data_IF_456003607592
#
_entry.id   IF_456003607592
#
_cell.length_a   1.000
_cell.length_b   1.000
_cell.length_c   1.000
_cell.angle_alpha   90.00
_cell.angle_beta   90.00
_cell.angle_gamma   90.00
#
_symmetry.space_group_name_H-M   'P 1'
#
loop_
_entity.id
_entity.type
_entity.pdbx_description
1 polymer ?
#
# COMPACT_ATOMS: atom_id res chain seq x y z
N UNK A 1 1.22 44.55 2.72
CA UNK A 1 1.95 44.11 1.42
C UNK A 1 3.03 42.83 2.10
N UNK A 2 3.32 42.58 3.21
CA UNK A 2 4.27 42.00 4.08
C UNK A 2 3.07 40.80 4.90
N UNK A 3 1.90 40.95 5.28
CA UNK A 3 0.78 39.83 5.48
C UNK A 3 0.58 39.01 4.33
N UNK A 4 0.54 39.43 2.87
CA UNK A 4 -0.04 38.67 2.45
C UNK A 4 0.64 37.85 1.73
N UNK A 5 2.17 38.14 1.55
CA UNK A 5 3.16 37.19 1.30
C UNK A 5 3.43 36.40 2.66
N UNK A 6 3.90 36.47 3.75
CA UNK A 6 3.43 35.04 4.34
C UNK A 6 2.21 34.03 3.96
N UNK A 7 1.39 34.83 4.17
CA UNK A 7 0.06 33.78 3.83
C UNK A 7 0.19 32.62 2.69
N UNK A 8 0.61 33.30 1.54
CA UNK A 8 1.18 32.40 0.27
C UNK A 8 2.25 31.96 1.00
N UNK A 9 2.92 32.07 1.56
CA UNK A 9 4.42 31.15 1.87
C UNK A 9 3.91 30.07 2.82
N UNK A 10 2.97 30.33 3.90
CA UNK A 10 2.06 29.43 4.19
C UNK A 10 1.79 28.37 3.69
N UNK A 11 0.97 29.07 2.47
CA UNK A 11 0.04 28.22 1.67
C UNK A 11 0.99 27.16 0.72
N UNK A 12 1.91 27.86 0.36
CA UNK A 12 3.28 26.77 -0.64
C UNK A 12 3.81 25.57 0.34
N UNK A 13 3.80 25.79 1.28
CA UNK A 13 4.60 24.66 2.23
C UNK A 13 3.48 23.58 2.40
N UNK A 14 2.25 23.78 2.67
CA UNK A 14 1.11 22.62 2.85
C UNK A 14 0.87 21.96 1.62
N UNK A 15 1.22 22.43 0.28
CA UNK A 15 0.94 21.58 -0.72
C UNK A 15 2.23 21.01 -1.21
N UNK A 16 3.31 20.58 -0.40
CA UNK A 16 4.15 19.62 -0.11
C UNK A 16 4.38 18.58 0.16
N UNK A 17 2.97 18.58 1.31
CA UNK A 17 3.11 17.34 1.84
C UNK A 17 1.72 16.53 1.44
N UNK A 18 1.02 16.67 0.38
CA UNK A 18 0.69 15.78 -0.61
C UNK A 18 1.24 15.02 -1.28
N UNK A 19 2.53 15.22 -1.48
CA UNK A 19 3.50 14.67 -2.87
C UNK A 19 3.00 12.91 -2.59
N UNK A 20 2.95 12.23 -4.05
CA UNK A 20 2.84 10.93 -3.78
C UNK A 20 4.46 10.72 -3.93
N UNK A 21 4.68 9.39 -3.40
CA UNK A 21 6.47 9.16 -3.61
C UNK A 21 7.20 7.70 -4.86
N UNK A 22 7.69 8.05 -5.18
CA UNK A 22 8.10 6.91 -6.52
C UNK A 22 7.81 5.52 -5.71
N UNK A 23 7.85 5.02 -4.06
CA UNK A 23 7.19 3.86 -4.53
C UNK A 23 6.12 3.65 -4.48
N UNK A 24 5.11 4.41 -4.38
CA UNK A 24 3.48 4.52 -4.78
C UNK A 24 3.06 4.40 -6.29
N UNK A 25 4.30 4.16 -7.28
CA UNK A 25 3.78 3.86 -8.66
C UNK A 25 4.72 2.34 -8.72
N UNK A 26 3.97 1.81 -9.73
CA UNK A 26 4.57 1.05 -10.26
C UNK A 26 4.65 0.40 -12.18
N UNK A 27 5.50 0.05 -12.70
CA UNK A 27 5.71 -0.07 -14.61
C UNK A 27 5.62 -1.89 -14.41
N UNK A 28 4.70 -1.89 -15.47
CA UNK A 28 4.36 -3.81 -16.25
C UNK A 28 6.10 -4.26 -16.49
N UNK A 29 6.93 -2.91 -16.88
CA UNK A 29 8.20 -3.06 -18.10
C UNK A 29 8.84 -2.19 -17.37
N UNK A 30 10.37 -2.79 -17.52
CA UNK A 30 11.38 -1.36 -17.38
C UNK A 30 10.87 -0.72 -18.55
N UNK A 31 11.04 0.59 -18.45
CA UNK A 31 10.75 1.80 -19.25
C UNK A 31 9.60 2.00 -19.62
N UNK A 32 8.72 1.57 -18.98
CA UNK A 32 7.06 1.71 -19.40
C UNK A 32 6.67 2.79 -18.70
N UNK A 33 5.26 3.12 -19.43
CA UNK A 33 4.67 3.98 -18.24
C UNK A 33 4.76 3.46 -16.90
N UNK A 34 4.55 4.57 -15.83
CA UNK A 34 4.48 4.39 -14.32
C UNK A 34 2.73 4.51 -13.72
N UNK A 35 2.23 3.65 -13.03
CA UNK A 35 1.13 3.85 -12.67
C UNK A 35 0.59 3.83 -10.92
N UNK A 36 -0.28 4.48 -10.36
CA UNK A 36 -0.37 4.72 -9.24
C UNK A 36 -0.99 3.17 -8.39
N UNK A 37 -0.29 2.76 -7.52
CA UNK A 37 -0.53 1.47 -7.08
C UNK A 37 -2.26 1.89 -6.01
N UNK A 38 -3.38 1.08 -6.43
CA UNK A 38 -4.17 1.13 -5.71
C UNK A 38 -4.12 0.89 -4.49
N UNK A 39 -5.22 1.67 -3.41
CA UNK A 39 -4.82 1.39 -2.00
C UNK A 39 -5.61 0.33 -1.63
N UNK A 40 -4.91 -0.35 -0.78
CA UNK A 40 -5.61 -1.74 -0.01
C UNK A 40 -5.49 -1.75 1.57
N UNK A 41 -6.60 -1.70 2.41
CA UNK A 41 -6.34 -1.82 3.55
C UNK A 41 -6.82 -3.31 4.22
N UNK A 42 -6.00 -3.57 5.38
CA UNK A 42 -6.17 -5.10 5.77
C UNK A 42 -6.74 -4.48 7.20
N UNK A 43 -7.30 -5.47 7.83
CA UNK A 43 -7.54 -4.98 9.97
C UNK A 43 -6.87 -6.49 10.30
N UNK A 44 -6.00 -6.03 11.19
CA UNK A 44 -5.27 -6.33 11.89
C UNK A 44 -5.63 -7.20 13.27
N UNK A 45 -6.17 -8.56 13.48
CA UNK A 45 -6.52 -8.98 14.51
C UNK A 45 -6.61 -10.36 15.34
N UNK A 46 -5.25 -9.78 16.30
CA UNK A 46 -4.81 -11.25 17.05
C UNK A 46 -5.87 -11.97 17.96
N UNK A 47 -7.18 -11.83 17.58
CA UNK A 47 -8.06 -12.32 18.34
C UNK A 47 -8.62 -14.01 17.31
N UNK A 48 -7.73 -13.86 15.87
CA UNK A 48 -8.34 -14.68 14.43
C UNK A 48 -6.66 -15.35 14.36
N UNK A 49 -6.15 -15.77 15.39
CA UNK A 49 -5.01 -16.32 14.62
C UNK A 49 -3.99 -15.51 13.91
N UNK A 50 -4.13 -13.95 13.32
CA UNK A 50 -3.11 -12.93 13.21
C UNK A 50 -1.75 -12.51 14.25
N UNK A 51 -0.76 -13.21 14.13
CA UNK A 51 0.00 -13.37 14.33
C UNK A 51 1.00 -11.57 14.39
N UNK A 52 1.57 -10.86 15.61
CA UNK A 52 2.36 -9.76 15.20
C UNK A 52 3.93 -9.47 15.97
N UNK A 53 4.98 -10.05 15.12
CA UNK A 53 6.27 -10.01 15.69
C UNK A 53 7.26 -8.67 15.21
N UNK A 54 8.07 -8.34 16.07
CA UNK A 54 9.07 -7.21 16.05
C UNK A 54 9.98 -7.55 16.15
N UNK A 55 11.12 -7.72 15.08
CA UNK A 55 12.28 -8.20 15.06
C UNK A 55 12.99 -6.84 14.40
N UNK A 56 14.85 -6.65 14.93
CA UNK A 56 15.08 -5.50 14.13
C UNK A 56 14.43 -4.32 13.43
N UNK A 57 13.91 -3.65 14.35
CA UNK A 57 13.42 -2.48 13.84
C UNK A 57 12.82 -2.36 12.73
N UNK A 58 11.75 -3.63 12.29
CA UNK A 58 10.75 -4.35 11.36
C UNK A 58 9.40 -4.54 12.86
N UNK A 59 8.08 -5.03 11.80
CA UNK A 59 7.32 -5.39 12.45
C UNK A 59 6.27 -6.32 11.24
N UNK A 60 6.82 -7.55 11.70
CA UNK A 60 6.16 -8.93 10.72
C UNK A 60 4.24 -9.00 10.85
N UNK A 61 3.56 -8.87 10.24
CA UNK A 61 2.07 -9.45 10.62
C UNK A 61 2.04 -10.58 9.64
N UNK A 62 1.88 -11.34 10.41
CA UNK A 62 1.19 -12.70 9.14
C UNK A 62 -0.23 -12.65 10.06
N UNK A 63 -0.93 -12.51 8.69
CA UNK A 63 -2.57 -12.58 8.86
C UNK A 63 -3.22 -13.36 7.99
N UNK A 64 -3.75 -14.54 7.96
CA UNK A 64 -3.51 -15.51 7.73
C UNK A 64 -2.53 -16.27 7.00
N UNK A 65 -2.99 -16.66 5.39
CA UNK A 65 -1.51 -17.62 4.86
C UNK A 65 -1.08 -16.39 4.13
N UNK A 66 -0.73 -14.87 4.42
CA UNK A 66 0.00 -13.75 3.80
C UNK A 66 1.07 -12.71 5.22
N UNK A 67 1.95 -12.28 4.48
CA UNK A 67 2.81 -12.03 5.22
C UNK A 67 3.13 -10.52 4.97
N UNK A 68 2.88 -9.50 5.87
CA UNK A 68 2.92 -8.10 5.82
C UNK A 68 4.14 -7.70 6.95
N UNK A 69 5.38 -6.53 6.18
CA UNK A 69 6.24 -6.31 6.53
C UNK A 69 6.21 -4.50 6.43
N UNK A 70 6.37 -4.21 7.94
CA UNK A 70 6.77 -2.48 8.23
C UNK A 70 7.78 -2.15 8.64
N UNK A 71 8.66 -2.03 7.75
CA UNK A 71 9.68 -1.03 8.22
C UNK A 71 10.04 0.27 8.10
N UNK A 72 10.00 0.28 9.64
CA UNK A 72 10.68 1.92 9.88
C UNK A 72 11.18 3.03 9.63
N UNK A 73 12.57 2.48 8.83
CA UNK A 73 13.36 3.15 7.67
C UNK A 73 12.78 4.08 6.09
N UNK A 74 11.50 2.91 6.05
CA UNK A 74 11.08 2.67 4.57
C UNK A 74 9.89 3.41 4.61
N UNK A 75 8.71 2.82 5.83
CA UNK A 75 7.59 3.18 6.08
C UNK A 75 6.83 3.84 7.13
N UNK A 76 5.46 4.23 6.66
CA UNK A 76 5.39 5.10 7.71
C UNK A 76 4.33 4.66 8.36
N UNK A 77 3.81 5.09 9.65
CA UNK A 77 2.96 5.14 10.77
C UNK A 77 1.77 6.09 10.64
N UNK A 78 0.99 5.69 11.14
CA UNK A 78 -0.14 6.84 11.77
C UNK A 78 -0.96 6.27 12.27
N UNK A 79 -1.58 7.01 13.52
CA UNK A 79 -2.39 7.15 14.20
C UNK A 79 -4.15 7.78 13.84
N UNK A 80 -5.29 7.05 13.78
CA UNK A 80 -6.26 7.56 13.71
C UNK A 80 -7.39 6.94 14.42
N UNK A 81 -8.49 7.46 14.28
CA UNK A 81 -9.99 7.67 15.09
C UNK A 81 -10.39 6.22 14.42
N UNK A 82 -10.85 5.50 15.12
CA UNK A 82 -12.14 4.03 14.51
C UNK A 82 -12.98 4.57 13.57
N UNK A 83 -13.29 5.48 13.22
CA UNK A 83 -14.77 6.26 12.54
C UNK A 83 -13.63 6.15 11.18
N UNK A 84 -12.22 6.09 10.87
CA UNK A 84 -11.84 6.17 9.37
C UNK A 84 -12.25 4.71 9.08
N UNK A 85 -12.36 3.81 9.86
CA UNK A 85 -13.00 2.87 9.13
C UNK A 85 -14.33 2.23 8.31
N UNK A 86 -15.15 3.50 8.70
CA UNK A 86 -16.22 3.76 8.24
C UNK A 86 -16.21 4.50 6.63
N UNK A 87 -15.06 5.42 6.25
CA UNK A 87 -14.54 5.78 5.28
C UNK A 87 -13.68 4.88 4.18
N UNK A 88 -13.27 3.58 4.40
CA UNK A 88 -12.82 2.32 3.64
C UNK A 88 -13.15 1.58 3.54
N UNK A 89 -12.59 0.74 2.14
CA UNK A 89 -12.98 -0.81 2.16
C UNK A 89 -11.42 -1.34 3.06
N UNK A 90 -12.44 -2.42 3.43
CA UNK A 90 -11.22 -3.18 4.38
C UNK A 90 -11.48 -4.83 3.21
N UNK A 91 -10.37 -4.96 2.78
CA UNK A 91 -10.50 -5.90 1.87
C UNK A 91 -9.91 -7.63 2.52
N UNK A 92 -10.58 -8.46 1.86
CA UNK A 92 -10.82 -9.71 2.59
C UNK A 92 -8.86 -10.31 1.75
N UNK A 93 -8.65 -10.77 2.91
CA UNK A 93 -7.21 -11.45 2.77
C UNK A 93 -7.36 -12.66 1.50
N UNK A 94 -8.28 -13.22 1.86
CA UNK A 94 -8.41 -15.01 0.97
C UNK A 94 -8.50 -14.20 -0.95
N UNK A 95 -9.05 -13.55 -0.94
CA UNK A 95 -9.21 -12.23 -2.38
C UNK A 95 -8.03 -11.99 -2.72
N UNK A 96 -7.09 -11.72 -1.98
CA UNK A 96 -6.32 -10.34 -2.33
C UNK A 96 -5.04 -10.43 -3.57
N UNK A 97 -4.40 -11.84 -2.98
CA UNK A 97 -3.91 -12.43 -4.33
C UNK A 97 -4.74 -13.06 -5.38
N UNK A 98 -5.80 -13.05 -5.67
CA UNK A 98 -6.64 -13.19 -6.84
C UNK A 98 -7.10 -11.72 -7.55
N UNK A 99 -7.53 -11.11 -6.63
CA UNK A 99 -7.48 -9.80 -7.25
C UNK A 99 -6.49 -9.11 -7.56
N UNK A 100 -5.39 -9.25 -7.25
CA UNK A 100 -3.93 -8.42 -7.82
C UNK A 100 -3.95 -8.88 -9.12
N UNK A 101 -3.87 -10.16 -9.27
CA UNK A 101 -3.58 -11.02 -10.40
C UNK A 101 -4.49 -10.80 -11.13
N UNK A 102 -6.03 -10.67 -11.02
CA UNK A 102 -7.07 -10.14 -11.82
C UNK A 102 -6.83 -8.23 -12.78
N UNK A 103 -6.53 -7.60 -11.69
CA UNK A 103 -5.85 -6.39 -11.32
C UNK A 103 -5.10 -6.29 -12.54
N UNK A 104 -3.57 -7.24 -12.45
CA UNK A 104 -2.34 -7.01 -13.16
C UNK A 104 -3.20 -7.61 -14.87
N UNK A 105 -3.90 -8.41 -14.93
CA UNK A 105 -4.08 -9.27 -16.48
C UNK A 105 -5.36 -7.89 -17.05
N UNK A 106 -6.07 -7.52 -16.04
CA UNK A 106 -6.95 -6.18 -16.76
C UNK A 106 -6.04 -5.10 -17.24
N UNK A 107 -5.79 -4.11 -16.44
CA UNK A 107 -4.00 -3.32 -16.53
C UNK A 107 -2.92 -3.08 -17.54
N UNK A 108 -2.62 -4.67 -17.75
CA UNK A 108 -1.42 -4.72 -18.79
C UNK A 108 -2.07 -4.76 -20.04
N UNK A 109 -3.33 -5.03 -20.30
CA UNK A 109 -4.11 -5.22 -21.69
C UNK A 109 -4.10 -3.84 -21.79
N UNK A 110 -4.21 -2.67 -20.92
CA UNK A 110 -4.32 -1.11 -21.34
C UNK A 110 -2.72 -0.92 -21.72
N UNK A 111 -1.88 -1.25 -22.04
CA UNK A 111 -0.34 -0.47 -22.18
C UNK A 111 -0.14 -0.83 -23.41
N UNK A 112 1.00 0.28 -24.04
CA UNK A 112 0.99 0.96 -25.38
C UNK A 112 1.89 -0.59 -25.65
N UNK A 113 2.32 -1.36 -24.99
CA UNK A 113 3.10 -2.84 -25.31
C UNK A 113 2.03 -3.68 -25.75
N UNK A 114 0.73 -4.50 -25.27
CA UNK A 114 -0.47 -4.96 -25.51
C UNK A 114 -0.69 -4.40 -26.92
N UNK A 115 -1.91 -2.81 -26.76
CA UNK A 115 -2.10 -2.06 -27.84
C UNK A 115 -1.33 -2.30 -29.29
N UNK A 116 -0.11 -2.27 -29.21
CA UNK A 116 0.89 -2.67 -30.58
C UNK A 116 1.26 -3.93 -31.08
N UNK A 117 1.19 -5.05 -29.95
CA UNK A 117 2.01 -6.32 -30.41
C UNK A 117 0.91 -7.24 -29.66
N UNK A 118 0.47 -7.14 -29.06
CA UNK A 118 -0.91 -8.14 -28.18
C UNK A 118 0.44 -8.56 -26.94
N UNK A 119 1.64 -8.27 -27.30
CA UNK A 119 2.32 -8.66 -25.63
C UNK A 119 1.72 -8.33 -24.62
N UNK A 120 2.19 -9.19 -23.60
CA UNK A 120 1.70 -9.56 -22.19
C UNK A 120 2.45 -9.91 -21.20
N UNK A 121 3.52 -8.66 -21.25
CA UNK A 121 4.24 -8.59 -19.85
C UNK A 121 3.94 -10.43 -18.68
N UNK A 122 5.31 -11.08 -18.71
CA UNK A 122 4.96 -11.81 -17.47
C UNK A 122 4.50 -11.25 -15.58
N UNK A 123 3.53 -11.77 -15.66
CA UNK A 123 3.63 -11.34 -13.82
C UNK A 123 4.99 -11.44 -13.10
N UNK A 124 5.97 -10.23 -12.48
CA UNK A 124 6.92 -10.30 -11.88
C UNK A 124 7.73 -11.25 -10.56
N UNK A 125 8.36 -12.06 -11.32
CA UNK A 125 9.21 -12.62 -9.94
C UNK A 125 9.61 -11.69 -8.95
N UNK A 126 8.93 -11.42 -8.32
CA UNK A 126 9.84 -10.90 -6.95
C UNK A 126 9.29 -11.02 -5.36
N UNK A 127 10.38 -10.43 -4.43
CA UNK A 127 10.07 -11.33 -2.69
C UNK A 127 8.46 -10.64 -2.51
N UNK A 128 8.09 -9.16 -3.04
CA UNK A 128 7.17 -8.52 -2.81
C UNK A 128 6.17 -8.64 -4.10
N UNK A 129 4.53 -7.88 -3.42
CA UNK A 129 3.73 -8.24 -4.23
C UNK A 129 3.38 -6.39 -5.05
N UNK A 130 3.88 -6.24 -6.24
CA UNK A 130 4.37 -4.77 -6.60
C UNK A 130 3.17 -3.83 -7.15
N UNK A 131 1.86 -4.21 -6.90
CA UNK A 131 0.88 -3.81 -7.75
C UNK A 131 -0.05 -2.68 -6.69
N UNK A 132 -0.44 -3.47 -5.24
CA UNK A 132 -0.88 -2.90 -4.59
C UNK A 132 0.32 -2.11 -3.36
N UNK A 133 -0.79 -0.63 -3.12
CA UNK A 133 -0.34 -0.06 -1.98
C UNK A 133 -1.10 -0.74 -0.73
N UNK A 134 -0.91 -1.23 0.27
CA UNK A 134 -1.46 -2.33 1.74
C UNK A 134 -0.78 -1.52 2.63
N UNK A 135 -1.52 -1.13 3.55
CA UNK A 135 -2.01 -0.96 4.78
C UNK A 135 -2.63 -1.59 5.65
N UNK A 136 -1.87 -2.61 6.60
CA UNK A 136 -2.05 -2.72 7.73
C UNK A 136 -2.83 -2.17 8.72
N UNK A 137 -4.42 -2.01 9.31
CA UNK A 137 -4.72 -1.27 10.34
C UNK A 137 -5.08 -2.17 12.16
N UNK A 138 -4.58 -1.51 12.99
CA UNK A 138 -4.33 -2.30 13.52
C UNK A 138 -5.40 -1.35 14.90
N UNK A 139 -6.50 -2.06 15.83
CA UNK A 139 -7.22 -1.54 17.03
C UNK A 139 -6.21 -1.47 18.04
N UNK A 140 -6.53 -0.12 18.33
CA UNK A 140 -5.93 0.33 19.62
C UNK A 140 -6.81 0.82 20.68
N UNK A 141 -6.15 1.08 21.83
CA UNK A 141 -6.91 1.53 22.96
C UNK A 141 -8.28 3.03 22.71
N UNK A 142 -8.49 2.94 23.38
CA UNK A 142 -9.36 4.47 23.28
C UNK A 142 -10.17 4.99 21.86
N UNK A 143 -11.07 4.10 21.43
CA UNK A 143 -10.97 4.33 20.09
C UNK A 143 -10.34 4.91 18.64
N UNK A 144 -8.70 4.63 18.42
CA UNK A 144 -7.96 4.71 17.99
C UNK A 144 -7.51 3.17 16.94
N UNK A 145 -6.57 3.42 16.20
CA UNK A 145 -6.28 2.50 15.08
C UNK A 145 -4.82 3.21 14.76
N UNK A 146 -4.17 1.81 14.34
CA UNK A 146 -2.65 2.38 14.04
C UNK A 146 -2.67 1.87 12.36
N UNK A 147 -2.08 3.04 11.58
CA UNK A 147 -2.26 2.60 10.19
C UNK A 147 -0.70 1.78 9.80
N UNK A 148 -0.62 1.70 9.29
CA UNK A 148 0.78 0.99 8.77
C UNK A 148 1.26 0.92 7.70
N UNK A 149 1.48 1.77 6.77
CA UNK A 149 1.96 1.24 5.39
C UNK A 149 3.16 -0.28 5.39
N UNK A 150 2.65 -1.38 4.52
CA UNK A 150 3.51 -2.43 4.51
C UNK A 150 4.36 -2.41 3.18
N UNK A 151 5.28 -3.68 3.23
CA UNK A 151 5.22 -4.51 1.76
C UNK A 151 4.86 -5.47 1.88
N UNK A 152 3.83 -5.94 0.88
CA UNK A 152 3.24 -7.60 0.94
C UNK A 152 4.16 -8.18 0.61
N UNK A 153 4.81 -9.84 1.11
CA UNK A 153 5.43 -10.54 0.64
C UNK A 153 5.03 -11.44 0.39
N UNK A 154 5.35 -12.19 -0.73
CA UNK A 154 5.09 -13.81 -0.68
C UNK A 154 5.53 -14.31 0.05
N UNK A 155 4.11 -14.89 1.07
CA UNK A 155 4.32 -16.11 2.17
C UNK A 155 5.42 -17.15 1.43
N UNK A 156 6.77 -17.22 2.13
CA UNK A 156 7.62 -18.97 1.18
C UNK A 156 6.75 -19.50 1.73
N UNK A 157 6.58 -20.28 0.75
CA UNK A 157 5.57 -21.86 1.19
C UNK A 157 6.96 -22.70 2.07
#
# INVERSE_FOLDING_TARGET
>A
MKTNITILFFLLVNFLSGQTKESDYYSFYKGGNKSLKPIKYILFNSKENDAKVQREGKIYFKIKSERFVFDKKKHRADTCLVSFLNNIKLENIAKLRENEVLYYKTESKKTDAYKKSGFIPPFPVTSIHPYFKVYVVEKIKNDKLIKYEVDWEYSDF
#
